data_IF_379397252158
#
_entry.id   IF_379397252158
#
_cell.length_a   1.000
_cell.length_b   1.000
_cell.length_c   1.000
_cell.angle_alpha   90.00
_cell.angle_beta   90.00
_cell.angle_gamma   90.00
#
_symmetry.space_group_name_H-M   'P 1'
#
loop_
_entity.id
_entity.type
_entity.pdbx_description
1 polymer ?
#
# COMPACT_ATOMS: atom_id res chain seq x y z
N UNK A 1 23.03 7.96 52.30
CA UNK A 1 23.40 9.36 52.23
C UNK A 1 24.42 9.85 51.41
N UNK A 2 24.73 10.11 49.90
CA UNK A 2 24.11 12.10 50.49
C UNK A 2 25.33 12.43 50.67
N UNK A 3 26.18 13.69 49.57
CA UNK A 3 25.83 14.80 49.64
C UNK A 3 26.24 15.38 48.37
N UNK A 4 25.46 16.60 48.03
CA UNK A 4 25.71 17.51 46.98
C UNK A 4 27.17 18.25 47.26
N UNK A 5 27.46 18.57 45.77
CA UNK A 5 28.38 19.94 45.30
C UNK A 5 27.83 20.79 44.43
N UNK A 6 27.22 21.72 44.85
CA UNK A 6 26.57 22.80 44.01
C UNK A 6 28.43 23.82 42.88
N UNK A 7 27.95 24.25 41.99
CA UNK A 7 28.96 25.51 41.58
C UNK A 7 27.43 26.19 41.04
N UNK A 8 26.94 27.08 41.38
CA UNK A 8 26.30 28.47 41.25
C UNK A 8 27.17 29.31 40.46
N UNK A 9 27.26 30.10 39.00
CA UNK A 9 27.84 31.57 39.29
C UNK A 9 26.39 32.23 38.74
N UNK A 10 26.64 33.67 39.42
CA UNK A 10 25.99 34.83 39.72
C UNK A 10 25.88 35.73 38.29
N UNK A 11 24.47 36.28 37.79
CA UNK A 11 24.41 37.48 37.23
C UNK A 11 24.89 38.56 38.09
N UNK A 12 25.22 39.79 37.30
CA UNK A 12 24.85 41.36 36.84
C UNK A 12 25.13 41.77 35.70
N UNK A 13 24.01 42.63 35.26
CA UNK A 13 23.67 43.45 35.12
C UNK A 13 24.30 44.40 34.46
N UNK A 14 24.21 45.79 33.63
CA UNK A 14 22.87 46.19 32.97
C UNK A 14 23.04 46.07 31.61
N UNK A 15 22.02 46.77 30.42
CA UNK A 15 21.31 48.00 30.97
C UNK A 15 19.77 48.32 29.75
N UNK A 16 19.65 48.95 29.40
CA UNK A 16 17.98 48.81 28.37
C UNK A 16 18.62 49.22 27.35
N UNK A 17 17.71 48.66 26.22
CA UNK A 17 16.01 49.23 25.64
C UNK A 17 16.18 50.59 24.50
N UNK A 18 15.33 50.41 23.51
CA UNK A 18 14.50 49.39 22.90
C UNK A 18 14.59 49.75 21.20
N UNK A 19 14.29 48.99 20.25
CA UNK A 19 13.82 49.17 19.14
C UNK A 19 12.53 48.23 18.39
N UNK A 20 11.79 48.66 17.65
CA UNK A 20 10.69 47.91 17.62
C UNK A 20 10.35 46.50 16.91
N UNK A 21 9.52 45.65 17.62
CA UNK A 21 8.91 44.50 17.52
C UNK A 21 9.08 43.78 15.79
N UNK A 22 8.66 42.96 15.65
CA UNK A 22 8.40 41.43 15.12
C UNK A 22 8.65 40.51 13.78
N UNK A 23 8.62 39.25 14.08
CA UNK A 23 8.74 39.05 13.37
C UNK A 23 9.53 38.26 11.97
N UNK A 24 10.88 37.86 12.13
CA UNK A 24 11.73 36.82 11.67
C UNK A 24 12.47 35.71 13.31
N UNK A 25 12.32 34.34 12.95
CA UNK A 25 12.31 33.45 11.87
C UNK A 25 11.17 32.25 12.43
N UNK A 26 10.13 31.84 11.29
CA UNK A 26 10.65 30.37 10.28
C UNK A 26 9.48 30.81 9.18
N UNK A 27 10.18 29.88 8.06
CA UNK A 27 9.37 29.77 6.69
C UNK A 27 8.98 28.62 7.12
N UNK A 28 7.65 28.14 7.64
CA UNK A 28 6.94 26.92 7.50
C UNK A 28 7.22 25.93 6.12
N UNK A 29 8.28 25.45 5.79
CA UNK A 29 8.22 24.77 4.64
C UNK A 29 7.77 23.24 4.49
N UNK A 30 6.20 24.11 3.96
CA UNK A 30 5.40 22.18 4.61
C UNK A 30 5.52 22.33 2.55
N UNK A 31 6.39 20.91 2.11
CA UNK A 31 7.33 20.58 1.16
C UNK A 31 5.60 20.14 0.36
N UNK A 32 5.14 20.33 -0.51
CA UNK A 32 3.92 20.31 -1.34
C UNK A 32 3.90 18.93 -2.66
N UNK A 33 4.40 17.81 -2.43
CA UNK A 33 4.65 16.71 -3.40
C UNK A 33 3.08 16.30 -3.92
N UNK A 34 3.21 16.11 -4.83
CA UNK A 34 2.25 15.70 -6.43
C UNK A 34 3.13 14.46 -7.09
N UNK A 35 2.26 13.17 -6.44
CA UNK A 35 2.77 12.15 -6.86
C UNK A 35 1.31 11.38 -8.32
N UNK A 36 1.90 10.57 -8.53
CA UNK A 36 1.02 10.18 -9.53
C UNK A 36 1.41 8.81 -10.30
N UNK A 37 0.80 8.35 -11.17
CA UNK A 37 1.19 6.96 -12.10
C UNK A 37 1.15 7.03 -13.67
N UNK A 38 1.99 6.42 -14.48
CA UNK A 38 1.81 6.40 -15.67
C UNK A 38 1.46 5.09 -16.15
N UNK A 39 0.00 4.99 -16.60
CA UNK A 39 -0.41 3.95 -17.33
C UNK A 39 -0.04 3.83 -18.82
N UNK A 40 0.16 2.24 -19.41
CA UNK A 40 0.57 2.26 -20.28
C UNK A 40 -0.14 1.32 -21.45
N UNK A 41 -0.99 1.61 -22.50
CA UNK A 41 -2.11 0.43 -22.77
C UNK A 41 -1.16 -0.71 -23.57
N UNK A 42 -1.90 -1.96 -22.75
CA UNK A 42 -1.22 -3.36 -23.27
C UNK A 42 0.39 -3.94 -22.81
N UNK A 43 0.75 -2.80 -21.75
CA UNK A 43 1.90 -3.08 -20.95
C UNK A 43 1.55 -3.38 -19.40
N UNK A 44 2.47 -4.22 -18.70
CA UNK A 44 2.60 -3.80 -17.15
C UNK A 44 4.13 -3.17 -17.10
N UNK A 45 4.95 -2.99 -17.55
CA UNK A 45 6.23 -2.76 -16.74
C UNK A 45 6.98 -1.43 -18.01
N UNK A 46 7.32 -0.58 -17.77
CA UNK A 46 7.93 0.11 -18.84
C UNK A 46 9.46 0.37 -18.97
N UNK A 47 9.58 0.30 -19.98
CA UNK A 47 11.27 -0.12 -20.60
C UNK A 47 11.83 0.91 -21.03
N UNK A 48 11.66 1.57 -19.93
CA UNK A 48 12.66 3.34 -20.12
C UNK A 48 11.96 3.75 -21.02
N UNK A 49 12.54 5.78 -20.62
CA UNK A 49 12.02 6.48 -21.63
C UNK A 49 10.80 7.42 -21.34
N UNK A 50 10.01 7.28 -20.08
CA UNK A 50 8.98 7.95 -19.93
C UNK A 50 9.62 9.02 -19.01
N UNK A 51 8.94 10.50 -19.59
CA UNK A 51 9.02 11.66 -19.16
C UNK A 51 7.41 11.97 -18.83
N UNK A 52 7.16 12.77 -17.67
CA UNK A 52 6.61 13.57 -16.92
C UNK A 52 6.56 14.74 -16.93
N UNK A 53 6.06 15.63 -17.49
CA UNK A 53 6.26 17.37 -17.41
C UNK A 53 5.02 17.78 -16.58
N UNK A 54 4.71 18.83 -15.62
CA UNK A 54 3.77 19.73 -15.08
C UNK A 54 4.17 20.72 -15.58
N UNK A 55 3.15 21.54 -15.97
CA UNK A 55 3.30 23.19 -16.42
C UNK A 55 1.84 23.73 -15.33
N UNK A 56 2.21 24.78 -14.86
CA UNK A 56 0.72 26.12 -14.80
C UNK A 56 1.32 27.23 -14.61
N UNK A 57 0.87 28.27 -14.59
CA UNK A 57 1.22 29.83 -15.12
C UNK A 57 2.79 30.49 -14.25
N UNK A 58 2.81 30.00 -13.56
CA UNK A 58 4.53 30.56 -13.08
C UNK A 58 5.15 28.86 -12.25
N UNK A 59 4.75 27.67 -12.75
CA UNK A 59 5.60 27.01 -12.41
C UNK A 59 5.90 25.13 -13.09
N UNK A 60 7.11 25.20 -13.70
CA UNK A 60 7.30 24.33 -14.54
C UNK A 60 8.37 23.36 -14.66
N UNK A 61 8.19 21.99 -13.99
CA UNK A 61 8.86 21.23 -14.04
C UNK A 61 8.83 19.75 -14.57
N UNK A 62 10.21 18.79 -15.30
CA UNK A 62 10.11 17.32 -15.61
C UNK A 62 10.68 16.68 -14.73
N UNK A 63 10.49 14.88 -15.15
CA UNK A 63 10.95 14.17 -14.03
C UNK A 63 10.80 12.76 -15.10
N UNK A 64 11.20 11.73 -14.96
CA UNK A 64 10.76 10.43 -15.30
C UNK A 64 10.39 9.62 -14.66
N UNK A 65 9.21 9.01 -14.79
CA UNK A 65 8.62 7.78 -14.80
C UNK A 65 9.08 6.80 -14.43
N UNK A 66 9.24 5.39 -12.70
CA UNK A 66 9.90 4.64 -12.55
C UNK A 66 9.43 3.69 -13.35
N UNK A 67 10.11 2.34 -13.00
CA UNK A 67 9.38 1.30 -13.56
C UNK A 67 7.90 0.65 -13.68
N UNK A 68 7.68 1.29 -12.66
CA UNK A 68 6.19 0.80 -12.52
C UNK A 68 5.44 1.79 -12.43
N UNK A 69 5.45 2.55 -13.42
CA UNK A 69 4.86 3.95 -13.57
C UNK A 69 4.56 4.97 -13.07
N UNK A 70 5.45 4.80 -11.93
CA UNK A 70 5.25 5.69 -10.71
C UNK A 70 5.81 7.06 -10.96
N UNK A 71 5.53 8.45 -10.16
CA UNK A 71 6.18 9.49 -10.46
C UNK A 71 5.74 10.26 -9.60
N UNK A 72 6.94 11.72 -9.18
CA UNK A 72 6.62 12.03 -7.68
C UNK A 72 7.37 13.70 -8.46
N UNK A 73 6.65 14.72 -8.07
CA UNK A 73 7.11 16.30 -8.15
C UNK A 73 7.07 16.98 -6.56
N UNK A 74 8.30 17.29 -6.11
CA UNK A 74 8.12 18.35 -4.92
C UNK A 74 7.77 19.62 -5.10
N UNK A 75 7.65 20.18 -3.90
CA UNK A 75 7.17 21.74 -4.05
C UNK A 75 6.62 21.90 -5.10
N UNK A 76 5.39 21.51 -5.63
CA UNK A 76 4.31 22.29 -6.52
C UNK A 76 3.38 23.21 -5.65
N UNK A 77 3.29 24.32 -6.12
CA UNK A 77 2.16 25.80 -5.19
C UNK A 77 0.80 24.98 -5.87
N UNK A 78 0.11 25.55 -5.43
CA UNK A 78 -1.49 25.41 -5.12
C UNK A 78 -1.81 26.08 -6.52
N UNK A 79 -2.60 25.58 -7.51
CA UNK A 79 -2.85 26.31 -8.54
C UNK A 79 -3.60 25.31 -9.73
N UNK A 80 -3.50 25.44 -11.13
CA UNK A 80 -4.42 25.13 -11.39
C UNK A 80 -3.01 24.54 -13.13
N UNK A 81 -3.00 22.79 -13.34
CA UNK A 81 -2.17 22.61 -13.82
C UNK A 81 -2.09 21.51 -15.15
N UNK A 82 -1.30 21.74 -16.00
CA UNK A 82 -1.46 20.63 -16.98
C UNK A 82 -0.36 19.63 -16.80
N UNK A 83 -0.46 18.40 -17.02
CA UNK A 83 0.38 17.26 -16.57
C UNK A 83 0.53 16.57 -18.02
N UNK A 84 1.55 16.62 -19.15
CA UNK A 84 1.93 15.88 -20.37
C UNK A 84 3.11 14.70 -19.73
N UNK A 85 2.76 13.90 -20.35
CA UNK A 85 3.51 12.37 -20.64
C UNK A 85 4.06 12.09 -21.81
N UNK A 86 4.99 11.71 -22.23
CA UNK A 86 5.64 11.35 -23.67
C UNK A 86 6.21 10.33 -23.19
N UNK A 87 6.33 9.31 -24.06
CA UNK A 87 6.87 8.41 -24.44
C UNK A 87 7.07 7.88 -25.59
N UNK A 88 8.16 7.58 -26.01
CA UNK A 88 8.90 7.02 -27.22
C UNK A 88 8.04 5.94 -28.20
N UNK A 89 7.12 6.21 -29.21
CA UNK A 89 6.35 5.39 -29.73
C UNK A 89 5.19 4.91 -29.10
N UNK A 90 4.43 5.94 -28.44
CA UNK A 90 2.99 6.33 -27.72
C UNK A 90 2.50 7.51 -27.99
N UNK A 91 1.60 7.88 -28.05
CA UNK A 91 0.74 9.34 -27.93
C UNK A 91 0.87 9.69 -26.72
N UNK A 92 1.31 10.97 -26.57
CA UNK A 92 1.23 11.53 -25.31
C UNK A 92 0.00 11.62 -24.75
N UNK A 93 0.20 11.28 -23.28
CA UNK A 93 -1.24 11.65 -22.45
C UNK A 93 -1.28 12.78 -21.79
N UNK A 94 -2.28 13.11 -21.65
CA UNK A 94 -2.88 14.88 -21.22
C UNK A 94 -4.10 14.98 -20.18
N UNK A 95 -3.52 15.57 -19.00
CA UNK A 95 -4.37 15.46 -17.91
C UNK A 95 -4.21 17.35 -17.13
N UNK A 96 -5.57 18.06 -16.86
CA UNK A 96 -5.78 18.92 -16.69
C UNK A 96 -6.39 18.62 -15.14
N UNK A 97 -5.19 19.60 -14.34
CA UNK A 97 -5.47 19.02 -12.78
C UNK A 97 -6.29 20.57 -12.46
N UNK A 98 -6.98 21.10 -12.23
CA UNK A 98 -7.89 22.08 -11.78
C UNK A 98 -8.11 22.24 -10.06
N UNK A 99 -7.70 23.38 -9.73
CA UNK A 99 -7.60 23.76 -7.90
C UNK A 99 -6.65 22.69 -7.04
N UNK A 100 -5.46 21.87 -7.97
CA UNK A 100 -4.83 21.14 -7.04
C UNK A 100 -3.95 22.16 -5.76
N UNK A 101 -4.22 21.68 -4.41
CA UNK A 101 -3.65 22.13 -3.63
C UNK A 101 -2.83 21.26 -2.27
N UNK A 102 -2.31 21.21 -0.96
CA UNK A 102 -1.64 20.71 -0.10
C UNK A 102 -2.73 19.92 0.55
N UNK A 103 -2.80 18.45 0.30
CA UNK A 103 -3.44 17.34 0.80
C UNK A 103 -4.42 16.97 -0.19
N UNK A 104 -4.27 17.43 -1.18
CA UNK A 104 -5.02 16.75 -2.67
C UNK A 104 -4.85 15.64 -3.06
N UNK A 105 -4.67 14.14 -2.07
CA UNK A 105 -4.39 13.22 -2.23
C UNK A 105 -5.28 12.56 -3.52
N UNK A 106 -4.92 12.74 -4.75
CA UNK A 106 -5.94 12.56 -6.09
C UNK A 106 -4.62 11.35 -6.64
N UNK A 107 -4.81 10.15 -6.89
CA UNK A 107 -3.64 8.98 -7.36
C UNK A 107 -3.88 9.94 -9.22
N UNK A 108 -2.62 10.43 -9.52
CA UNK A 108 -3.03 11.02 -10.52
C UNK A 108 -2.52 9.93 -11.52
N UNK A 109 -3.48 9.27 -12.16
CA UNK A 109 -2.81 8.26 -13.25
C UNK A 109 -3.30 8.98 -14.57
N UNK A 110 -2.25 8.71 -15.70
CA UNK A 110 -2.54 9.54 -16.77
C UNK A 110 -1.74 8.18 -17.93
N UNK A 111 -2.57 8.39 -18.84
CA UNK A 111 -2.67 7.32 -19.38
C UNK A 111 -2.14 7.67 -20.95
N UNK A 112 -0.89 6.91 -21.33
CA UNK A 112 -0.38 7.27 -22.67
C UNK A 112 -1.48 6.75 -23.87
N UNK A 113 -1.37 7.64 -25.04
CA UNK A 113 -2.66 7.27 -25.93
C UNK A 113 -2.29 5.93 -27.02
N UNK A 114 -2.43 4.94 -27.65
CA UNK A 114 -1.99 4.32 -28.81
C UNK A 114 -0.52 4.07 -28.83
N UNK A 115 -0.05 2.82 -28.83
CA UNK A 115 1.04 3.21 -29.91
C UNK A 115 1.47 3.30 -31.73
N UNK A 116 1.92 4.27 -31.51
CA UNK A 116 1.78 4.65 -32.79
C UNK A 116 3.11 4.13 -33.67
N UNK A 117 2.48 3.75 -34.93
CA UNK A 117 3.69 3.20 -35.61
C UNK A 117 5.03 3.85 -36.03
N UNK A 118 5.80 4.10 -37.13
CA UNK A 118 6.94 4.44 -36.60
C UNK A 118 7.22 5.74 -37.60
N UNK A 119 6.02 6.37 -38.20
CA UNK A 119 5.60 7.42 -38.30
C UNK A 119 4.46 8.26 -37.78
N UNK A 120 4.98 9.76 -37.49
CA UNK A 120 4.45 10.80 -36.37
C UNK A 120 3.83 11.67 -36.90
N UNK A 121 2.50 11.70 -37.39
CA UNK A 121 1.87 13.19 -37.05
C UNK A 121 0.40 13.08 -36.68
N UNK A 122 -0.35 14.52 -35.86
CA UNK A 122 0.52 15.75 -34.94
C UNK A 122 -0.81 15.55 -34.25
N UNK A 123 -0.23 16.42 -33.20
CA UNK A 123 -1.71 16.95 -31.70
C UNK A 123 -3.19 17.16 -32.23
N UNK A 124 -3.91 16.89 -31.87
CA UNK A 124 -4.93 17.24 -31.81
C UNK A 124 -6.31 16.29 -31.28
N UNK A 125 -6.94 16.64 -30.16
CA UNK A 125 -8.13 15.63 -30.26
C UNK A 125 -8.30 14.42 -29.89
N UNK A 126 -8.84 13.70 -28.93
CA UNK A 126 -9.36 13.90 -27.77
C UNK A 126 -9.42 13.15 -26.69
N UNK A 127 -10.14 13.36 -25.49
CA UNK A 127 -10.21 12.83 -24.11
C UNK A 127 -10.72 11.76 -23.98
N UNK A 128 -10.16 10.31 -23.58
CA UNK A 128 -10.95 9.41 -22.88
C UNK A 128 -10.65 9.28 -21.00
N UNK A 129 -11.78 9.74 -20.34
CA UNK A 129 -11.89 8.83 -19.43
C UNK A 129 -12.41 7.13 -19.19
N UNK A 130 -12.32 6.55 -17.99
CA UNK A 130 -13.07 5.17 -18.09
C UNK A 130 -14.67 5.68 -18.06
N UNK A 131 -15.59 4.98 -18.77
CA UNK A 131 -16.54 5.13 -18.70
C UNK A 131 -17.57 4.60 -17.59
N UNK A 132 -16.63 4.22 -16.58
CA UNK A 132 -17.22 3.81 -15.34
C UNK A 132 -16.98 5.13 -14.41
N UNK A 133 -16.22 5.92 -14.43
CA UNK A 133 -15.93 7.01 -12.94
C UNK A 133 -17.14 7.73 -13.47
N UNK A 134 -17.56 7.90 -14.66
CA UNK A 134 -18.61 8.71 -15.39
C UNK A 134 -19.84 8.21 -15.12
N UNK A 135 -20.06 7.55 -14.45
CA UNK A 135 -21.67 7.42 -13.80
C UNK A 135 -21.46 7.12 -12.58
N UNK A 136 -20.72 7.61 -11.61
CA UNK A 136 -20.42 7.92 -10.13
C UNK A 136 -21.39 9.05 -9.78
N UNK A 137 -22.50 9.46 -9.72
CA UNK A 137 -23.24 10.60 -8.59
C UNK A 137 -22.91 11.81 -8.58
N UNK A 138 -22.15 13.01 -8.31
CA UNK A 138 -21.43 13.97 -7.96
C UNK A 138 -21.88 14.01 -6.11
N UNK A 139 -22.98 13.30 -5.85
CA UNK A 139 -23.53 14.07 -4.63
C UNK A 139 -22.48 12.00 -4.31
N UNK A 140 -22.61 11.51 -4.57
CA UNK A 140 -21.98 10.11 -3.37
C UNK A 140 -20.49 10.64 -3.62
N UNK A 141 -19.82 11.03 -5.17
CA UNK A 141 -18.43 11.57 -4.89
C UNK A 141 -17.84 12.48 -3.38
N UNK A 142 -18.89 13.78 -3.47
CA UNK A 142 -18.64 14.25 -2.24
C UNK A 142 -19.27 13.71 -1.06
N UNK A 143 -20.24 12.74 -1.13
CA UNK A 143 -19.82 11.81 0.51
C UNK A 143 -18.71 10.86 0.26
N UNK A 144 -18.17 9.71 -0.66
CA UNK A 144 -16.33 9.58 -0.43
C UNK A 144 -15.36 9.78 -0.48
N UNK A 145 -15.49 11.44 -0.51
CA UNK A 145 -14.22 12.18 -0.07
C UNK A 145 -14.59 12.52 0.90
N UNK A 146 -16.14 13.03 1.75
CA UNK A 146 -15.89 12.76 2.98
C UNK A 146 -15.43 11.76 4.15
N UNK A 147 -15.83 10.36 3.53
CA UNK A 147 -15.31 9.37 4.34
C UNK A 147 -13.90 9.25 4.14
N UNK A 148 -12.99 9.62 3.03
CA UNK A 148 -12.07 9.36 3.20
C UNK A 148 -10.94 10.13 3.95
N UNK A 149 -11.45 11.58 3.84
CA UNK A 149 -11.09 12.53 5.30
C UNK A 149 -11.36 11.86 6.14
N UNK A 150 -12.39 11.38 7.11
CA UNK A 150 -12.44 10.58 8.21
C UNK A 150 -11.75 9.61 8.23
N UNK A 151 -11.57 8.73 7.29
CA UNK A 151 -10.73 7.46 7.52
C UNK A 151 -9.14 8.16 7.91
N UNK A 152 -9.33 8.99 7.19
CA UNK A 152 -7.48 9.58 7.12
C UNK A 152 -7.32 10.16 8.46
N UNK A 153 -8.30 10.97 9.46
CA UNK A 153 -8.54 11.04 10.41
C UNK A 153 -8.84 10.20 12.03
N UNK A 154 -9.00 9.15 11.24
CA UNK A 154 -9.15 8.09 12.33
C UNK A 154 -10.61 7.65 12.83
N UNK A 155 -11.41 8.92 12.61
CA UNK A 155 -12.84 9.15 13.18
C UNK A 155 -14.01 8.02 11.79
N UNK A 156 -13.44 6.54 12.27
CA UNK A 156 -14.26 5.52 11.59
C UNK A 156 -15.77 5.86 11.55
N UNK A 157 -16.04 6.06 12.75
CA UNK A 157 -17.36 5.87 13.14
C UNK A 157 -18.15 7.00 11.67
N UNK A 158 -17.58 8.30 11.68
CA UNK A 158 -17.87 9.10 10.62
C UNK A 158 -18.05 8.53 9.21
N UNK A 159 -16.87 8.23 9.00
CA UNK A 159 -16.58 7.59 7.40
C UNK A 159 -17.33 6.78 7.28
N UNK A 160 -17.92 5.68 8.13
CA UNK A 160 -18.87 4.90 8.52
C UNK A 160 -20.25 5.54 7.70
N UNK A 161 -20.49 6.59 8.53
CA UNK A 161 -21.89 7.89 8.23
C UNK A 161 -21.41 8.45 7.12
N UNK A 162 -20.70 8.56 6.14
CA UNK A 162 -20.21 9.01 5.25
C UNK A 162 -20.54 8.11 3.89
N UNK A 163 -19.91 6.95 4.07
CA UNK A 163 -19.49 5.63 3.18
C UNK A 163 -21.20 5.43 2.80
N UNK A 164 -21.97 5.02 3.93
CA UNK A 164 -23.40 4.76 4.15
C UNK A 164 -24.07 5.76 3.39
N UNK A 165 -23.65 6.56 3.58
CA UNK A 165 -24.94 8.18 2.38
C UNK A 165 -23.98 8.33 0.84
N UNK A 166 -22.67 7.69 0.45
CA UNK A 166 -22.35 7.54 -0.66
C UNK A 166 -23.24 6.30 -1.55
N UNK A 167 -23.37 5.04 -0.71
CA UNK A 167 -23.86 4.01 -1.42
C UNK A 167 -25.40 4.16 -1.19
N UNK A 168 -26.16 4.92 -0.11
CA UNK A 168 -27.50 4.87 -0.52
C UNK A 168 -27.83 6.13 -2.03
N UNK A 169 -26.82 6.64 -2.36
CA UNK A 169 -27.14 7.18 -4.11
C UNK A 169 -26.48 6.72 -4.54
N UNK A 170 -25.40 5.77 -4.70
CA UNK A 170 -25.12 4.76 -5.56
C UNK A 170 -24.88 3.33 -5.04
N UNK A 171 -25.60 2.36 -4.90
CA UNK A 171 -25.24 1.16 -4.44
C UNK A 171 -24.37 0.02 -4.95
N UNK A 172 -23.95 0.32 -5.77
CA UNK A 172 -23.23 -0.51 -6.89
C UNK A 172 -21.62 -0.33 -6.95
N UNK A 173 -21.14 0.49 -6.03
CA UNK A 173 -20.12 0.93 -6.34
C UNK A 173 -19.25 -0.26 -5.16
N UNK A 174 -18.23 -1.05 -5.85
CA UNK A 174 -17.33 -2.22 -4.68
C UNK A 174 -16.61 -1.24 -3.74
N UNK A 175 -15.53 0.12 -4.37
CA UNK A 175 -14.82 0.62 -3.72
C UNK A 175 -15.01 0.86 -2.45
N UNK A 176 -16.49 1.48 -2.67
CA UNK A 176 -17.32 2.17 -1.33
C UNK A 176 -18.06 0.95 -0.18
N UNK A 177 -17.71 -0.23 -1.04
CA UNK A 177 -18.54 -1.13 0.08
C UNK A 177 -17.08 -1.88 0.48
N UNK A 178 -15.68 -2.16 -0.11
CA UNK A 178 -14.86 -2.26 0.37
C UNK A 178 -14.03 -1.41 1.64
N UNK A 179 -14.24 -0.25 1.53
CA UNK A 179 -13.83 0.91 1.85
C UNK A 179 -15.18 0.90 3.51
N UNK A 180 -16.06 0.98 3.33
CA UNK A 180 -17.59 0.38 4.13
C UNK A 180 -16.73 -0.92 5.21
N UNK A 181 -15.98 -1.82 4.50
CA UNK A 181 -15.85 -3.09 5.34
C UNK A 181 -14.47 -2.83 6.11
N UNK A 182 -13.52 -1.94 5.47
CA UNK A 182 -12.08 -1.51 6.25
C UNK A 182 -12.41 -0.26 7.37
N UNK A 183 -13.61 0.33 7.75
CA UNK A 183 -13.95 0.95 8.61
C UNK A 183 -14.36 0.54 9.66
N UNK A 184 -15.28 -0.60 9.58
CA UNK A 184 -15.99 -1.60 10.31
C UNK A 184 -14.90 -2.46 11.23
N UNK A 185 -13.77 -3.46 10.17
CA UNK A 185 -12.66 -3.74 10.98
C UNK A 185 -11.94 -2.81 12.00
N UNK A 186 -11.97 -1.40 11.66
CA UNK A 186 -10.97 -0.58 12.68
C UNK A 186 -11.88 0.01 13.65
N UNK A 187 -13.20 -0.85 13.42
CA UNK A 187 -14.10 -0.75 14.95
C UNK A 187 -14.19 -1.84 15.55
N UNK A 188 -13.84 -2.60 15.33
CA UNK A 188 -13.81 -4.01 15.74
C UNK A 188 -15.29 -4.87 15.41
N UNK A 189 -15.93 -4.38 14.04
CA UNK A 189 -16.83 -4.87 13.69
C UNK A 189 -17.29 -5.60 12.92
N UNK A 190 -16.47 -6.99 12.98
CA UNK A 190 -16.28 -8.52 12.08
C UNK A 190 -17.28 -8.79 11.23
N UNK A 191 -18.70 -9.01 11.83
CA UNK A 191 -19.41 -8.90 11.25
C UNK A 191 -20.25 -8.01 10.00
N UNK A 192 -20.60 -6.68 10.44
CA UNK A 192 -20.63 -5.79 9.71
C UNK A 192 -19.22 -5.81 8.17
N UNK A 193 -17.92 -5.95 8.50
CA UNK A 193 -17.18 -5.85 8.04
C UNK A 193 -17.17 -7.32 7.11
N UNK A 194 -17.52 -8.49 7.00
CA UNK A 194 -17.73 -9.59 6.48
C UNK A 194 -18.88 -9.18 5.44
N UNK A 195 -19.85 -8.30 6.29
CA UNK A 195 -21.03 -8.49 4.75
C UNK A 195 -20.81 -7.36 4.10
N UNK A 196 -19.55 -6.24 4.42
CA UNK A 196 -19.39 -4.85 3.17
C UNK A 196 -18.43 -5.95 2.40
N UNK A 197 -17.47 -6.48 2.97
CA UNK A 197 -17.31 -6.89 1.66
C UNK A 197 -17.62 -7.83 0.35
N UNK A 198 -18.48 -9.00 1.27
CA UNK A 198 -19.26 -9.75 0.67
C UNK A 198 -20.33 -9.03 -0.24
N UNK A 199 -20.87 -7.75 0.01
CA UNK A 199 -21.11 -6.63 -0.99
C UNK A 199 -20.48 -6.00 -1.99
N UNK A 200 -19.46 -5.82 -1.53
CA UNK A 200 -18.62 -5.79 -2.62
C UNK A 200 -18.14 -6.00 -3.79
N UNK A 201 -17.92 -7.65 -3.67
CA UNK A 201 -17.93 -8.95 -4.40
C UNK A 201 -18.97 -8.84 -5.10
N UNK A 202 -20.12 -8.71 -4.47
CA UNK A 202 -21.35 -8.77 -5.10
C UNK A 202 -21.66 -7.66 -6.41
N UNK A 203 -20.90 -6.73 -6.38
CA UNK A 203 -21.14 -5.77 -7.20
C UNK A 203 -19.59 -5.83 -8.29
N UNK A 204 -18.86 -5.88 -7.93
CA UNK A 204 -17.68 -6.67 -8.47
C UNK A 204 -16.62 -7.52 -8.08
N UNK A 205 -17.02 -9.20 -8.76
CA UNK A 205 -16.30 -10.09 -8.75
C UNK A 205 -14.85 -9.78 -8.80
N UNK A 206 -14.56 -8.76 -9.44
CA UNK A 206 -12.87 -8.74 -9.21
C UNK A 206 -12.32 -7.48 -8.43
N UNK A 207 -12.99 -7.30 -7.31
CA UNK A 207 -12.49 -6.25 -6.50
C UNK A 207 -11.68 -6.84 -5.63
N UNK A 208 -9.92 -6.80 -6.09
CA UNK A 208 -8.85 -7.15 -5.78
C UNK A 208 -8.75 -7.22 -4.09
N UNK A 209 -9.15 -6.01 -3.69
CA UNK A 209 -8.68 -5.33 -2.17
C UNK A 209 -9.94 -5.92 -1.62
N UNK A 210 -11.14 -5.80 -1.78
CA UNK A 210 -12.11 -6.73 -1.18
C UNK A 210 -12.28 -8.52 -0.84
N UNK A 211 -11.47 -9.13 -1.74
CA UNK A 211 -10.94 -10.70 -2.24
C UNK A 211 -9.66 -10.91 -0.63
N UNK A 212 -8.66 -9.79 -0.99
CA UNK A 212 -7.99 -9.58 0.22
C UNK A 212 -8.37 -9.78 1.18
N UNK A 213 -8.99 -8.49 1.50
CA UNK A 213 -9.96 -7.44 2.78
C UNK A 213 -10.46 -9.27 3.44
N UNK A 214 -11.59 -9.52 2.71
CA UNK A 214 -12.11 -11.03 3.37
C UNK A 214 -11.52 -11.36 3.93
N UNK A 215 -10.49 -12.43 2.78
CA UNK A 215 -9.72 -13.09 3.62
C UNK A 215 -8.84 -12.93 4.65
N UNK A 216 -8.23 -11.85 4.55
CA UNK A 216 -7.21 -11.50 6.01
C UNK A 216 -8.25 -11.60 6.99
N UNK A 217 -9.53 -11.05 6.75
CA UNK A 217 -10.93 -10.74 8.09
C UNK A 217 -10.90 -12.39 8.44
N UNK A 218 -10.62 -13.56 7.76
CA UNK A 218 -11.14 -14.75 7.77
C UNK A 218 -9.60 -15.22 8.32
N UNK A 219 -8.51 -14.75 8.44
CA UNK A 219 -7.32 -15.63 8.70
C UNK A 219 -7.25 -14.50 10.56
N UNK A 220 -7.52 -14.09 10.39
CA UNK A 220 -8.09 -12.79 11.62
C UNK A 220 -8.61 -13.43 12.84
N UNK A 221 -9.39 -14.00 12.30
CA UNK A 221 -10.95 -15.01 13.05
C UNK A 221 -10.79 -16.42 13.30
N UNK A 222 -9.53 -16.79 12.28
CA UNK A 222 -8.84 -18.33 12.74
C UNK A 222 -9.49 -19.59 11.75
N UNK A 223 -10.55 -18.91 10.96
CA UNK A 223 -11.30 -19.47 10.18
C UNK A 223 -10.38 -19.62 8.97
N UNK A 224 -9.55 -20.58 8.88
CA UNK A 224 -8.20 -20.59 7.86
C UNK A 224 -8.92 -21.01 6.85
N UNK A 225 -9.88 -22.33 6.41
CA UNK A 225 -10.92 -22.83 5.76
C UNK A 225 -11.12 -21.81 4.52
N UNK A 226 -11.89 -20.78 5.06
CA UNK A 226 -12.66 -20.13 4.63
C UNK A 226 -11.49 -18.84 3.67
N UNK A 227 -10.48 -18.95 4.25
CA UNK A 227 -9.12 -17.50 4.19
C UNK A 227 -8.85 -17.95 2.69
N UNK A 228 -8.82 -19.24 2.31
CA UNK A 228 -7.96 -19.78 1.39
C UNK A 228 -8.45 -18.72 0.01
N UNK A 229 -9.70 -19.12 -0.39
CA UNK A 229 -9.97 -18.92 -1.50
C UNK A 229 -9.99 -17.59 -2.01
N UNK A 230 -10.83 -16.81 -0.73
CA UNK A 230 -10.25 -15.11 -0.87
C UNK A 230 -9.45 -14.78 -1.27
N UNK A 231 -8.08 -14.64 -0.63
CA UNK A 231 -6.99 -14.95 -0.94
C UNK A 231 -6.06 -15.09 -2.25
N UNK A 232 -6.43 -16.30 -2.41
CA UNK A 232 -6.12 -17.04 -3.67
C UNK A 232 -6.51 -16.22 -4.65
N UNK A 233 -8.27 -15.82 -4.85
CA UNK A 233 -8.63 -15.27 -5.91
C UNK A 233 -7.90 -13.37 -5.90
N UNK A 234 -7.52 -13.04 -4.65
CA UNK A 234 -6.67 -11.79 -4.85
C UNK A 234 -5.35 -11.93 -5.59
N UNK A 235 -4.67 -12.89 -5.99
CA UNK A 235 -3.53 -13.23 -5.89
C UNK A 235 -3.54 -13.79 -7.20
N UNK A 236 -4.43 -13.97 -8.00
CA UNK A 236 -5.20 -14.62 -9.25
C UNK A 236 -4.93 -13.31 -9.77
N UNK A 237 -4.79 -11.74 -9.68
CA UNK A 237 -4.85 -10.27 -10.06
C UNK A 237 -3.52 -9.53 -9.95
N UNK A 238 -3.60 -9.72 -8.23
CA UNK A 238 -2.20 -8.99 -7.91
C UNK A 238 -0.98 -10.53 -7.64
N UNK A 239 -0.49 -11.01 -8.34
CA UNK A 239 0.88 -11.70 -8.19
C UNK A 239 1.70 -11.76 -7.76
N UNK A 240 2.01 -10.10 -7.23
CA UNK A 240 3.08 -9.83 -6.02
C UNK A 240 2.55 -9.33 -5.23
N UNK A 241 1.56 -9.79 -4.51
CA UNK A 241 1.36 -9.37 -2.79
C UNK A 241 1.81 -10.37 -1.95
N UNK A 242 2.89 -10.34 -1.90
CA UNK A 242 3.94 -11.21 -1.17
C UNK A 242 3.19 -11.40 0.43
N UNK A 243 2.37 -10.39 0.92
CA UNK A 243 1.93 -10.87 2.52
C UNK A 243 0.49 -11.27 1.89
N UNK A 244 -0.05 -11.30 1.53
CA UNK A 244 -1.20 -12.27 0.49
C UNK A 244 -0.59 -13.59 0.62
N UNK A 245 0.24 -13.58 -0.55
CA UNK A 245 0.75 -15.14 -0.44
C UNK A 245 1.62 -16.23 0.93
N UNK A 246 2.01 -15.15 1.62
CA UNK A 246 2.56 -15.40 3.05
C UNK A 246 0.81 -15.82 3.89
N UNK A 247 0.03 -15.04 4.23
CA UNK A 247 -1.49 -15.02 4.81
C UNK A 247 -1.80 -16.59 4.29
N UNK A 248 -1.93 -16.56 2.82
CA UNK A 248 -2.41 -17.73 1.87
C UNK A 248 -1.36 -19.00 2.49
N UNK A 249 -0.51 -19.21 2.77
CA UNK A 249 0.41 -20.25 3.04
C UNK A 249 0.31 -20.47 4.52
N UNK A 250 0.35 -19.48 5.75
CA UNK A 250 -0.01 -20.02 6.95
C UNK A 250 -1.48 -20.61 6.89
N UNK A 251 -2.49 -19.81 6.32
CA UNK A 251 -3.88 -21.02 5.92
C UNK A 251 -3.87 -22.29 5.97
N UNK A 252 -2.90 -22.40 4.53
CA UNK A 252 -2.68 -23.73 3.86
C UNK A 252 -1.89 -24.55 5.04
N UNK A 253 -0.94 -24.13 6.09
CA UNK A 253 -0.07 -24.67 7.17
C UNK A 253 -1.26 -25.37 8.33
N UNK A 254 -1.98 -24.36 8.71
CA UNK A 254 -3.49 -24.72 9.84
C UNK A 254 -4.34 -25.51 9.64
N UNK A 255 -4.26 -25.66 7.79
CA UNK A 255 -5.57 -26.91 7.25
C UNK A 255 -4.78 -27.73 7.02
N UNK A 256 -2.97 -28.27 7.04
CA UNK A 256 -2.39 -29.16 7.25
C UNK A 256 -1.51 -29.37 5.67
N UNK A 257 -2.06 -28.67 5.02
CA UNK A 257 -1.35 -28.29 3.49
C UNK A 257 -0.12 -27.69 3.24
N UNK A 258 1.24 -28.85 3.85
CA UNK A 258 2.07 -28.32 3.92
C UNK A 258 3.18 -27.67 2.75
N UNK A 259 2.76 -28.78 1.86
CA UNK A 259 3.50 -28.59 0.60
C UNK A 259 3.11 -27.26 -0.29
N UNK A 260 1.33 -27.34 0.25
CA UNK A 260 0.90 -25.91 -0.56
C UNK A 260 1.08 -24.99 -0.10
N UNK A 261 1.65 -24.71 1.34
CA UNK A 261 2.33 -23.50 1.71
C UNK A 261 3.53 -22.95 1.58
N UNK A 262 4.56 -24.28 1.80
CA UNK A 262 5.83 -23.76 0.77
C UNK A 262 6.04 -23.68 -0.15
N UNK A 263 5.28 -24.23 -0.88
CA UNK A 263 4.93 -23.47 -2.48
C UNK A 263 4.29 -22.27 -2.46
N UNK A 264 3.74 -21.24 -1.69
CA UNK A 264 3.54 -20.50 -1.61
C UNK A 264 4.28 -19.04 -0.80
N UNK A 265 4.89 -19.94 -0.22
CA UNK A 265 6.20 -18.95 0.89
C UNK A 265 7.59 -18.61 0.13
N UNK A 266 7.33 -19.74 -0.66
CA UNK A 266 8.91 -19.64 -1.82
C UNK A 266 8.07 -18.25 -2.64
N UNK A 267 7.54 -18.34 -3.90
CA UNK A 267 6.69 -17.23 -4.33
C UNK A 267 6.94 -15.80 -2.89
N UNK A 268 6.46 -15.87 -2.10
CA UNK A 268 6.47 -14.54 -1.46
C UNK A 268 8.09 -14.35 -1.34
N UNK A 269 8.78 -14.81 -0.91
CA UNK A 269 10.20 -15.05 -1.39
C UNK A 269 11.15 -14.66 -2.37
N UNK A 270 10.33 -15.16 -3.93
CA UNK A 270 10.89 -15.04 -4.58
C UNK A 270 10.59 -12.93 -5.39
N UNK A 271 9.39 -12.47 -4.59
CA UNK A 271 9.18 -11.29 -4.30
C UNK A 271 9.72 -10.68 -3.44
N UNK A 272 10.06 -10.73 -2.40
CA UNK A 272 10.86 -10.51 -1.37
C UNK A 272 11.37 -11.40 -0.20
N UNK A 273 12.52 -11.17 -0.98
CA UNK A 273 14.16 -12.48 -0.29
C UNK A 273 14.02 -12.01 1.29
N UNK A 274 13.31 -10.42 1.76
CA UNK A 274 14.02 -10.50 2.51
C UNK A 274 12.63 -10.37 4.13
N UNK A 275 11.54 -11.17 3.51
CA UNK A 275 10.73 -10.74 4.48
C UNK A 275 11.01 -12.14 5.33
N UNK A 276 10.94 -11.90 6.90
CA UNK A 276 11.61 -12.63 7.75
C UNK A 276 10.78 -13.26 8.48
N UNK A 277 9.28 -13.00 8.29
CA UNK A 277 8.28 -13.87 8.02
C UNK A 277 7.80 -14.86 7.65
N UNK A 278 7.71 -14.90 6.34
CA UNK A 278 7.54 -15.80 5.40
C UNK A 278 8.76 -16.78 5.60
N UNK A 279 10.53 -16.43 5.56
CA UNK A 279 11.64 -17.33 6.01
C UNK A 279 11.10 -18.62 7.49
N UNK A 280 10.61 -17.56 8.04
CA UNK A 280 9.74 -18.46 9.61
C UNK A 280 8.73 -19.43 9.33
N UNK A 281 7.56 -18.93 8.39
CA UNK A 281 6.61 -19.89 8.23
C UNK A 281 7.24 -21.12 7.42
N UNK A 282 8.36 -20.75 6.25
CA UNK A 282 8.77 -21.66 5.83
C UNK A 282 9.48 -22.67 6.29
N UNK A 283 10.46 -22.44 6.90
CA UNK A 283 10.97 -23.34 8.17
C UNK A 283 9.77 -24.42 8.73
N UNK A 284 8.96 -23.63 9.42
CA UNK A 284 7.74 -24.70 9.59
C UNK A 284 6.85 -25.65 9.11
N UNK A 285 7.05 -24.92 7.66
CA UNK A 285 6.54 -26.12 6.81
C UNK A 285 7.13 -27.48 6.19
N UNK A 286 8.80 -26.84 5.94
CA UNK A 286 10.08 -27.88 5.84
C UNK A 286 9.95 -28.59 7.18
N UNK A 287 9.55 -28.79 8.25
CA UNK A 287 9.67 -29.38 9.45
C UNK A 287 8.61 -30.29 9.50
N UNK A 288 7.32 -29.77 8.97
CA UNK A 288 6.20 -30.67 8.75
C UNK A 288 6.35 -31.75 7.45
N UNK A 289 7.27 -31.32 5.93
CA UNK A 289 7.41 -32.37 5.41
C UNK A 289 8.42 -32.91 5.69
N UNK A 290 8.81 -33.15 6.79
CA UNK A 290 10.76 -33.64 7.27
C UNK A 290 11.57 -33.30 6.61
N UNK A 291 11.40 -32.15 5.79
CA UNK A 291 12.84 -31.48 5.11
C UNK A 291 13.41 -30.43 6.40
N UNK A 292 14.15 -31.30 7.33
CA UNK A 292 14.64 -31.24 8.08
C UNK A 292 16.40 -29.94 7.86
N UNK A 293 17.13 -30.25 7.27
CA UNK A 293 17.61 -29.68 6.81
C UNK A 293 17.39 -28.28 5.76
N UNK A 294 16.59 -28.00 4.86
CA UNK A 294 15.69 -27.03 4.42
C UNK A 294 15.04 -26.05 5.89
N UNK A 295 14.87 -26.82 6.78
CA UNK A 295 14.07 -25.77 7.74
C UNK A 295 15.17 -25.60 8.47
N UNK A 296 16.40 -25.79 8.52
CA UNK A 296 17.55 -25.53 9.64
C UNK A 296 18.12 -24.43 8.70
N UNK A 297 18.38 -24.37 7.83
CA UNK A 297 18.42 -23.52 6.77
C UNK A 297 17.90 -22.06 6.52
N UNK A 298 16.41 -22.60 6.66
CA UNK A 298 15.47 -21.68 6.91
C UNK A 298 15.50 -20.51 8.45
N UNK A 299 15.62 -21.34 9.47
CA UNK A 299 15.73 -21.08 10.73
C UNK A 299 16.85 -20.22 10.97
N UNK A 300 17.70 -20.71 10.36
CA UNK A 300 19.46 -19.56 10.46
C UNK A 300 19.30 -18.63 9.36
N UNK A 301 18.53 -18.61 8.39
CA UNK A 301 18.30 -17.07 7.61
C UNK A 301 17.22 -16.07 8.54
N UNK A 302 16.40 -16.74 9.41
CA UNK A 302 15.46 -16.14 9.58
C UNK A 302 16.45 -15.32 11.14
N UNK A 303 16.89 -16.00 12.01
CA UNK A 303 17.61 -15.64 13.13
C UNK A 303 18.99 -14.55 12.58
N UNK A 304 19.35 -14.75 11.58
CA UNK A 304 20.34 -13.60 11.09
C UNK A 304 19.71 -12.47 10.61
N UNK A 305 18.23 -12.75 10.24
CA UNK A 305 18.19 -11.55 9.48
C UNK A 305 16.97 -10.77 10.64
N UNK A 306 16.42 -11.13 11.72
CA UNK A 306 15.41 -11.34 12.81
C UNK A 306 15.78 -11.42 14.02
N UNK A 307 17.04 -11.35 14.84
CA UNK A 307 17.69 -12.27 15.94
C UNK A 307 16.78 -11.62 16.67
N UNK A 308 15.82 -10.80 17.02
CA UNK A 308 14.80 -10.24 18.18
C UNK A 308 13.38 -10.25 17.50
N UNK A 309 13.42 -10.86 16.45
CA UNK A 309 11.59 -10.79 15.68
C UNK A 309 11.08 -11.43 16.51
N UNK A 310 9.37 -11.35 16.20
CA UNK A 310 8.39 -12.06 17.19
C UNK A 310 8.62 -13.77 17.29
N UNK A 311 9.35 -14.06 16.08
CA UNK A 311 9.29 -15.86 16.84
C UNK A 311 10.48 -16.30 17.05
N UNK A 312 11.89 -15.71 17.64
CA UNK A 312 13.02 -15.67 17.77
C UNK A 312 13.25 -16.56 18.80
N UNK A 313 12.66 -16.60 19.61
CA UNK A 313 12.34 -17.64 20.50
C UNK A 313 12.51 -19.00 19.99
N UNK A 314 11.27 -19.38 19.86
CA UNK A 314 10.58 -20.26 18.76
C UNK A 314 11.09 -20.89 17.75
N UNK A 315 12.40 -19.88 17.21
CA UNK A 315 13.23 -20.47 16.12
C UNK A 315 14.40 -20.88 16.72
N UNK A 316 14.68 -20.19 18.14
CA UNK A 316 15.75 -21.20 18.61
C UNK A 316 15.80 -22.59 19.08
N UNK A 317 14.18 -22.58 19.58
CA UNK A 317 13.77 -24.06 20.21
C UNK A 317 13.59 -24.72 19.40
N UNK A 318 13.17 -24.38 17.67
CA UNK A 318 12.90 -25.34 16.77
C UNK A 318 14.26 -25.54 16.15
N UNK A 319 15.55 -24.82 16.14
CA UNK A 319 17.07 -24.74 15.87
C UNK A 319 17.37 -26.18 16.96
N UNK A 320 17.08 -26.48 17.83
CA UNK A 320 17.92 -26.92 18.99
C UNK A 320 17.17 -28.08 18.93
N UNK A 321 15.56 -28.14 18.65
CA UNK A 321 14.94 -29.80 18.16
C UNK A 321 15.24 -30.48 17.01
N UNK A 322 16.10 -29.61 15.59
CA UNK A 322 16.45 -29.74 14.27
C UNK A 322 17.83 -30.63 14.60
N UNK A 323 18.82 -29.93 15.38
CA UNK A 323 20.25 -30.17 16.06
C UNK A 323 20.25 -31.70 16.34
N UNK A 324 19.41 -32.02 17.39
CA UNK A 324 18.31 -33.34 17.79
C UNK A 324 18.01 -34.10 17.12
N UNK A 325 17.60 -34.02 15.40
CA UNK A 325 17.15 -35.19 14.96
C UNK A 325 17.87 -35.09 14.43
N UNK A 326 19.16 -34.68 13.90
CA UNK A 326 20.32 -35.07 12.88
C UNK A 326 21.39 -35.95 13.62
N UNK A 327 21.24 -35.90 14.93
CA UNK A 327 22.60 -36.68 15.59
C UNK A 327 21.43 -38.11 15.79
N UNK A 328 20.41 -38.32 15.91
CA UNK A 328 19.82 -39.49 16.69
C UNK A 328 19.41 -40.24 15.50
N UNK A 329 20.37 -39.68 14.05
CA UNK A 329 19.99 -40.90 12.51
C UNK A 329 21.53 -41.65 12.54
N UNK A 330 22.85 -41.34 13.14
CA UNK A 330 23.89 -41.90 13.38
C UNK A 330 24.14 -43.12 14.33
N UNK A 331 23.32 -43.64 14.45
CA UNK A 331 23.61 -44.60 15.75
C UNK A 331 22.56 -45.91 15.50
#
# INVERSE_FOLDING_TARGET
MCMTVFRSFRLQHLLLLPVLQLFTVLAFSSSTSLTGEVAVPGRHLLRQGVSVTIQGHAYSRTTSARMDGSFQFEDVPPGDYVIEVNCRGHESGRLELSNWSTGDLRAIVVQLGPAIGQDEPPLGSNSTATVEELKVPPKAMKALAKAQDKSRQQDYASAIGHLKKALDIYPAHPGAWNNLGVAYLKMGRDSEAEGAFKNALSKDPRCIQAMRNLGLLYFANNKNREAIEPLKASLENDAADYRAQTYLAVALYREGRYADSEAWLLKALDVNPDFSDAVYQLALAQFRLKDYQGAAESVDRYLAAAPGGEYAEEAKQLKTALDGQATGSAE
#
